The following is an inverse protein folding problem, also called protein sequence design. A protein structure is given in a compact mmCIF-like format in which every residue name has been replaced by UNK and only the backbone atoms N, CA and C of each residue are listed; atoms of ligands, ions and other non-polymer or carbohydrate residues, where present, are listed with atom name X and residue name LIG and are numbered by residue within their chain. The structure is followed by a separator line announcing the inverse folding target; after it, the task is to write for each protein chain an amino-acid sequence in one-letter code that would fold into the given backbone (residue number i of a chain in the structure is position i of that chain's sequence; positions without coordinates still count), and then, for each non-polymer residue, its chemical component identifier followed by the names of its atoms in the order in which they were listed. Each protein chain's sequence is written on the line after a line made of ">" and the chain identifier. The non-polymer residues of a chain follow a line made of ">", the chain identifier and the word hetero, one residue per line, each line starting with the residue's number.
data_IF_427034052715
#
_entry.id   IF_427034052715
#
_cell.length_a   1.000
_cell.length_b   1.000
_cell.length_c   1.000
_cell.angle_alpha   90.00
_cell.angle_beta   90.00
_cell.angle_gamma   90.00
#
_symmetry.space_group_name_H-M   'P 1'
#
loop_
_entity.id
_entity.type
_entity.pdbx_description
1 polymer ?
#
# COMPACT_ATOMS: atom_id res chain seq x y z
N UNK A 1 -14.61 -12.09 24.96
CA UNK A 1 -14.18 -13.65 24.19
C UNK A 1 -13.16 -14.30 24.87
N UNK A 2 -12.42 -14.34 25.91
CA UNK A 2 -11.94 -14.98 26.94
C UNK A 2 -12.35 -14.97 28.49
N UNK A 3 -13.28 -14.08 29.02
CA UNK A 3 -13.86 -13.95 30.04
C UNK A 3 -15.42 -15.11 30.00
N UNK A 4 -15.76 -15.22 28.69
CA UNK A 4 -17.06 -16.09 28.64
C UNK A 4 -16.81 -17.63 28.45
N UNK A 5 -15.69 -18.12 28.64
CA UNK A 5 -15.39 -19.47 28.87
C UNK A 5 -15.32 -19.89 29.97
N UNK A 6 -15.31 -19.13 30.86
CA UNK A 6 -15.57 -19.09 32.69
C UNK A 6 -16.80 -19.45 33.51
N UNK A 7 -17.58 -18.98 32.38
CA UNK A 7 -19.37 -18.93 32.82
C UNK A 7 -19.90 -19.87 32.45
N UNK A 8 -18.95 -21.09 31.61
CA UNK A 8 -19.67 -21.94 30.61
C UNK A 8 -20.32 -23.62 30.73
N UNK A 9 -19.53 -23.73 32.06
CA UNK A 9 -19.06 -25.12 33.36
C UNK A 9 -20.31 -25.41 33.30
N UNK A 10 -21.57 -24.88 33.72
CA UNK A 10 -22.67 -25.20 34.02
C UNK A 10 -23.83 -25.58 33.02
N UNK A 11 -23.61 -25.80 32.11
CA UNK A 11 -25.21 -25.92 31.25
C UNK A 11 -24.68 -27.60 30.78
N UNK A 12 -25.92 -28.19 30.52
CA UNK A 12 -26.59 -29.50 29.93
C UNK A 12 -26.19 -29.51 28.56
N UNK A 13 -25.64 -29.04 27.75
CA UNK A 13 -25.19 -28.76 26.26
C UNK A 13 -23.78 -27.89 25.81
N UNK A 14 -23.08 -28.83 26.21
CA UNK A 14 -21.93 -27.47 26.37
C UNK A 14 -21.26 -27.64 24.70
N UNK A 15 -21.62 -29.11 24.01
CA UNK A 15 -21.19 -28.89 22.78
C UNK A 15 -22.33 -28.59 21.54
N UNK A 16 -23.46 -28.35 21.29
CA UNK A 16 -23.99 -27.39 20.84
C UNK A 16 -23.90 -25.88 20.93
N UNK A 17 -23.70 -25.42 22.48
CA UNK A 17 -23.40 -23.92 22.81
C UNK A 17 -21.85 -23.31 22.48
N UNK A 18 -20.93 -24.55 22.23
CA UNK A 18 -19.45 -24.13 21.83
C UNK A 18 -19.80 -24.02 20.07
N UNK A 19 -20.18 -25.61 19.60
CA UNK A 19 -20.44 -25.00 18.11
C UNK A 19 -21.56 -23.79 17.64
N UNK A 20 -22.15 -23.77 18.31
CA UNK A 20 -22.63 -22.07 18.54
C UNK A 20 -21.96 -20.83 18.06
N UNK A 21 -20.97 -20.60 19.29
CA UNK A 21 -20.31 -19.82 19.87
C UNK A 21 -18.89 -19.44 18.95
N UNK A 22 -18.28 -20.63 18.42
CA UNK A 22 -16.69 -20.87 17.92
C UNK A 22 -17.06 -21.88 16.79
N UNK A 23 -18.04 -22.26 16.02
CA UNK A 23 -18.12 -22.96 14.91
C UNK A 23 -18.60 -22.30 13.82
N UNK A 24 -20.05 -21.22 14.05
CA UNK A 24 -21.12 -20.92 13.59
C UNK A 24 -21.22 -19.24 13.27
N UNK A 25 -21.21 -18.76 12.13
CA UNK A 25 -21.45 -17.29 12.52
C UNK A 25 -20.06 -16.43 12.06
N UNK A 26 -20.11 -14.93 12.36
CA UNK A 26 -19.13 -14.30 11.73
C UNK A 26 -18.35 -14.59 13.35
N UNK A 27 -18.97 -14.34 14.49
CA UNK A 27 -17.89 -14.58 15.53
C UNK A 27 -17.54 -16.25 16.26
N UNK A 28 -17.34 -16.55 15.27
CA UNK A 28 -16.41 -17.51 15.11
C UNK A 28 -15.36 -17.20 14.10
N UNK A 29 -14.88 -16.43 13.41
CA UNK A 29 -13.84 -15.76 12.76
C UNK A 29 -12.96 -14.87 13.58
N UNK A 30 -11.90 -15.34 13.75
CA UNK A 30 -10.68 -14.90 14.42
C UNK A 30 -10.09 -13.27 13.48
N UNK A 31 -9.85 -13.93 11.98
CA UNK A 31 -9.27 -12.83 11.15
C UNK A 31 -10.42 -11.62 10.47
N UNK A 32 -10.65 -11.05 9.49
CA UNK A 32 -11.34 -10.33 8.38
C UNK A 32 -12.57 -10.99 8.40
N UNK A 33 -13.81 -10.25 8.79
CA UNK A 33 -15.22 -10.68 8.43
C UNK A 33 -15.94 -9.72 7.78
N UNK A 34 -17.14 -10.22 6.94
CA UNK A 34 -18.03 -9.56 6.57
C UNK A 34 -18.72 -8.68 7.22
N UNK A 35 -19.21 -7.92 7.11
CA UNK A 35 -20.47 -6.88 7.86
C UNK A 35 -21.36 -7.67 7.81
N UNK A 36 -22.02 -8.62 6.49
CA UNK A 36 -23.04 -9.18 7.12
C UNK A 36 -22.75 -10.94 7.36
N UNK A 37 -23.11 -11.37 8.49
CA UNK A 37 -22.56 -12.82 8.54
C UNK A 37 -22.62 -13.90 7.24
N UNK A 38 -23.68 -13.63 6.61
CA UNK A 38 -24.33 -14.48 5.94
C UNK A 38 -22.92 -14.52 4.64
N UNK A 39 -22.07 -13.30 4.45
CA UNK A 39 -20.88 -12.92 3.44
C UNK A 39 -19.90 -13.49 4.06
N UNK A 40 -19.30 -14.94 3.08
CA UNK A 40 -17.88 -15.65 3.63
C UNK A 40 -16.87 -14.83 2.84
N UNK A 41 -16.81 -14.23 1.21
CA UNK A 41 -16.16 -13.94 0.99
C UNK A 41 -14.32 -13.28 1.03
N UNK A 42 -14.52 -12.24 2.63
CA UNK A 42 -13.46 -11.71 2.69
C UNK A 42 -13.07 -12.49 3.93
N UNK A 43 -13.29 -12.99 4.67
CA UNK A 43 -12.46 -14.34 5.39
C UNK A 43 -11.53 -15.26 4.40
N UNK A 44 -12.56 -15.92 3.15
CA UNK A 44 -12.10 -16.99 2.30
C UNK A 44 -10.87 -16.62 1.19
N UNK A 45 -11.55 -14.92 1.04
CA UNK A 45 -9.95 -14.27 0.12
C UNK A 45 -8.47 -13.95 1.26
N UNK A 46 -8.97 -13.29 2.28
CA UNK A 46 -7.94 -13.18 3.34
C UNK A 46 -6.97 -14.31 3.24
N UNK A 47 -7.59 -15.72 3.32
CA UNK A 47 -7.01 -17.20 3.58
C UNK A 47 -6.45 -17.32 2.13
N UNK A 48 -6.92 -17.06 1.36
CA UNK A 48 -6.20 -17.39 -0.38
C UNK A 48 -4.88 -16.61 -0.27
N UNK A 49 -4.81 -15.23 0.24
CA UNK A 49 -4.08 -14.21 0.32
C UNK A 49 -2.74 -14.85 1.22
N UNK A 50 -2.90 -15.15 2.59
CA UNK A 50 -2.46 -15.43 3.47
C UNK A 50 -1.64 -16.79 3.13
N UNK A 51 -2.29 -17.65 2.37
CA UNK A 51 -1.60 -18.77 1.78
C UNK A 51 -1.22 -18.54 0.37
N UNK A 52 -0.85 -17.74 -0.18
CA UNK A 52 0.06 -16.85 -1.33
C UNK A 52 1.43 -16.70 -0.75
N UNK A 53 1.32 -15.43 0.84
CA UNK A 53 2.42 -15.41 1.64
C UNK A 53 2.84 -15.92 2.65
N UNK A 54 2.42 -17.34 2.26
CA UNK A 54 3.24 -18.19 3.58
C UNK A 54 2.11 -18.58 4.57
N UNK A 55 1.87 -17.97 5.10
CA UNK A 55 1.03 -17.92 6.29
C UNK A 55 -0.04 -16.60 6.79
N UNK A 56 -0.89 -16.51 7.65
CA UNK A 56 -1.59 -15.54 8.88
C UNK A 56 -0.71 -14.51 9.26
N UNK A 57 0.71 -14.88 9.81
CA UNK A 57 1.52 -14.29 10.35
C UNK A 57 2.10 -13.38 9.51
N UNK A 58 2.62 -13.78 8.54
CA UNK A 58 3.25 -13.40 7.11
C UNK A 58 2.40 -11.98 6.79
N UNK A 59 1.20 -11.87 6.95
CA UNK A 59 0.02 -11.46 6.87
C UNK A 59 0.20 -9.57 7.37
N UNK A 60 0.93 -10.01 8.83
CA UNK A 60 0.81 -9.23 9.91
C UNK A 60 1.56 -8.01 9.31
N UNK A 61 1.28 -6.70 9.46
CA UNK A 61 1.67 -5.49 9.35
C UNK A 61 1.60 -5.05 7.67
N UNK A 62 2.56 -4.08 7.01
CA UNK A 62 2.72 -3.88 6.13
C UNK A 62 1.67 -2.70 5.50
N UNK A 63 1.96 -2.32 4.11
CA UNK A 63 1.56 -0.86 3.31
C UNK A 63 -0.05 -1.92 2.90
N UNK A 64 -1.13 -0.77 2.76
CA UNK A 64 -2.31 -1.21 2.13
C UNK A 64 -2.06 -0.79 0.67
N UNK A 65 -1.11 -0.21 -0.21
CA UNK A 65 -0.84 -0.02 -1.36
C UNK A 65 -0.27 -0.96 -2.16
N UNK A 66 0.37 -1.84 -1.52
CA UNK A 66 1.16 -3.45 -1.43
C UNK A 66 -0.10 -4.20 -2.31
N UNK A 67 -0.90 -4.33 -1.20
CA UNK A 67 -2.35 -5.33 -1.13
C UNK A 67 -3.38 -5.05 -2.00
N UNK A 68 -3.12 -3.15 -2.57
CA UNK A 68 -4.02 -2.64 -3.48
C UNK A 68 -3.33 -2.92 -4.78
N UNK A 69 -1.63 -3.05 -4.93
CA UNK A 69 -1.12 -3.64 -6.20
C UNK A 69 -1.78 -4.88 -6.37
N UNK A 70 -0.71 -5.92 -5.64
CA UNK A 70 -1.28 -7.27 -5.94
C UNK A 70 -2.40 -7.75 -6.10
N UNK A 71 -4.08 -7.16 -5.45
CA UNK A 71 -4.85 -7.67 -6.02
C UNK A 71 -5.63 -6.87 -7.11
N UNK A 72 -5.32 -6.14 -7.89
CA UNK A 72 -5.26 -4.93 -9.14
C UNK A 72 -4.71 -5.07 -9.95
N UNK A 73 -3.57 -5.38 -9.88
CA UNK A 73 -1.97 -5.29 -11.24
C UNK A 73 -2.36 -3.90 -11.44
N UNK A 74 -2.65 -2.69 -10.51
CA UNK A 74 -2.07 -1.16 -10.46
C UNK A 74 -0.85 -0.94 -10.20
N UNK A 75 -0.05 0.12 -10.31
CA UNK A 75 1.06 0.35 -9.83
C UNK A 75 0.93 1.44 -8.51
N UNK A 76 1.37 1.21 -7.76
CA UNK A 76 1.48 1.74 -6.36
C UNK A 76 2.98 2.35 -6.52
N UNK A 77 2.51 4.03 -5.33
CA UNK A 77 3.37 5.01 -5.54
C UNK A 77 3.39 5.53 -3.99
N UNK A 78 4.23 5.77 -3.29
CA UNK A 78 4.24 6.41 -2.08
C UNK A 78 4.56 7.65 -2.16
N UNK A 79 3.04 8.42 -1.43
CA UNK A 79 3.29 10.24 -1.77
C UNK A 79 3.26 10.29 -0.30
N UNK A 80 4.77 10.90 0.20
CA UNK A 80 4.29 11.80 1.64
C UNK A 80 3.87 13.21 1.51
N UNK A 81 3.32 13.77 1.92
CA UNK A 81 2.03 15.26 2.03
C UNK A 81 2.95 16.51 1.84
N UNK A 82 4.25 15.90 2.46
CA UNK A 82 5.36 17.23 2.31
C UNK A 82 5.90 17.29 0.98
N UNK A 83 5.87 16.28 -0.14
CA UNK A 83 6.41 15.86 -1.71
C UNK A 83 5.19 16.56 -2.42
N UNK A 84 4.12 16.93 -2.39
CA UNK A 84 2.93 17.31 -2.61
C UNK A 84 3.16 18.92 -2.95
N UNK A 85 3.87 19.21 -4.08
CA UNK A 85 4.13 20.83 -3.88
C UNK A 85 2.79 21.45 -4.51
N UNK A 86 2.58 21.23 -5.31
CA UNK A 86 0.64 21.79 -5.99
C UNK A 86 -0.06 21.19 -5.59
N UNK A 87 -1.22 21.16 -4.48
CA UNK A 87 -2.45 20.97 -4.07
C UNK A 87 -3.11 20.74 -4.69
N UNK A 88 -3.71 22.24 -5.52
CA UNK A 88 -4.21 22.46 -6.34
C UNK A 88 -4.58 21.16 -8.06
N UNK A 89 -3.07 21.06 -8.46
CA UNK A 89 -2.92 20.02 -9.44
C UNK A 89 -3.35 18.44 -8.56
N UNK A 90 -2.40 18.37 -7.62
CA UNK A 90 -2.89 16.67 -7.14
C UNK A 90 -4.12 17.01 -6.85
N UNK A 91 -5.02 17.80 -6.54
CA UNK A 91 -6.81 17.52 -6.65
C UNK A 91 -7.30 17.45 -8.28
N UNK A 92 -6.98 18.16 -8.89
CA UNK A 92 -7.75 17.85 -10.21
C UNK A 92 -7.78 16.71 -10.57
N UNK A 93 -5.89 16.48 -10.94
CA UNK A 93 -4.89 15.58 -12.03
C UNK A 93 -5.23 13.75 -10.85
N UNK A 94 -5.46 13.96 -10.06
CA UNK A 94 -5.45 13.10 -9.32
C UNK A 94 -6.47 12.07 -8.49
N UNK A 95 -6.80 13.00 -7.25
CA UNK A 95 -8.24 12.90 -6.30
C UNK A 95 -9.09 13.07 -6.40
N UNK A 96 -9.33 13.90 -7.51
CA UNK A 96 -10.61 13.76 -8.24
C UNK A 96 -11.06 12.63 -9.20
N UNK A 97 -9.71 12.20 -9.24
CA UNK A 97 -10.33 10.66 -10.59
C UNK A 97 -9.96 9.29 -9.67
N UNK A 98 -10.61 9.12 -7.86
CA UNK A 98 -10.58 8.06 -7.41
C UNK A 98 -11.38 7.52 -7.82
N UNK A 99 -10.98 5.99 -7.44
CA UNK A 99 -12.11 4.87 -8.08
C UNK A 99 -12.04 4.53 -9.81
N UNK A 100 -11.76 5.98 -10.18
CA UNK A 100 -11.77 5.49 -11.86
C UNK A 100 -10.29 5.58 -12.17
N UNK A 101 -9.16 6.31 -12.47
CA UNK A 101 -7.65 6.27 -12.58
C UNK A 101 -6.66 5.37 -11.42
N UNK A 102 -7.10 6.07 -10.21
CA UNK A 102 -6.57 5.76 -9.22
C UNK A 102 -7.46 5.30 -7.74
N UNK A 103 -6.64 4.14 -6.75
CA UNK A 103 -7.36 3.77 -5.55
C UNK A 103 -6.46 4.84 -4.40
N UNK A 104 -6.52 5.02 -3.65
CA UNK A 104 -5.86 6.30 -2.57
C UNK A 104 -6.17 5.17 -1.35
N UNK A 105 -4.71 4.45 -0.53
CA UNK A 105 -4.67 4.67 0.72
C UNK A 105 -4.25 6.33 1.43
N UNK A 106 -4.49 6.12 2.56
CA UNK A 106 -4.19 7.38 3.70
C UNK A 106 -3.97 7.08 5.12
N UNK A 107 -2.69 7.45 5.77
CA UNK A 107 -1.77 6.89 7.10
C UNK A 107 -1.50 7.72 7.38
N UNK A 108 -1.48 8.30 9.00
CA UNK A 108 -0.62 9.56 9.53
C UNK A 108 0.57 8.79 10.52
N UNK A 109 1.08 9.51 11.17
CA UNK A 109 1.46 9.28 12.71
C UNK A 109 3.26 7.96 12.64
N UNK A 110 3.86 7.79 11.02
CA UNK A 110 4.83 7.11 10.64
C UNK A 110 5.41 7.71 11.52
N UNK A 111 5.80 8.85 11.45
CA UNK A 111 7.38 9.28 11.14
C UNK A 111 6.94 10.59 12.34
N UNK A 112 6.11 11.55 12.84
CA UNK A 112 5.56 12.37 13.46
C UNK A 112 4.49 11.66 14.68
N UNK A 113 4.73 10.55 15.24
CA UNK A 113 3.59 9.37 16.16
C UNK A 113 3.76 11.00 17.19
N UNK A 114 2.62 10.90 17.70
CA UNK A 114 1.81 11.71 18.88
C UNK A 114 2.27 13.12 18.53
N UNK A 115 3.06 13.55 17.50
CA UNK A 115 2.56 15.34 17.56
C UNK A 115 1.86 15.63 16.38
N UNK A 116 0.47 16.70 16.91
CA UNK A 116 0.19 17.54 16.06
C UNK A 116 -1.71 16.92 16.75
N UNK A 117 -2.45 17.89 16.79
CA UNK A 117 -3.81 17.38 16.52
C UNK A 117 -4.52 16.58 15.47
N UNK A 118 -4.89 15.28 15.90
CA UNK A 118 -5.62 14.63 14.48
C UNK A 118 -6.91 14.25 14.79
N UNK A 119 -7.55 15.10 15.45
CA UNK A 119 -9.09 15.42 15.73
C UNK A 119 -9.96 14.30 15.49
N UNK A 120 -9.62 12.93 16.20
CA UNK A 120 -10.26 11.62 15.98
C UNK A 120 -9.57 10.70 15.22
N UNK A 121 -8.66 10.94 14.30
CA UNK A 121 -7.84 10.10 13.41
C UNK A 121 -6.69 9.31 14.25
N UNK A 122 -7.17 8.38 13.91
CA UNK A 122 -5.67 7.21 14.42
C UNK A 122 -4.62 6.81 13.56
N UNK A 123 -3.42 7.34 14.55
CA UNK A 123 -2.47 7.15 14.02
C UNK A 123 -1.67 5.63 13.70
N UNK A 124 -0.68 5.28 12.61
CA UNK A 124 -0.59 3.79 12.82
C UNK A 124 -1.31 3.12 12.10
N UNK A 125 -2.31 3.71 11.22
CA UNK A 125 -3.62 3.14 10.86
C UNK A 125 -3.69 3.45 9.53
N UNK A 126 -4.33 2.52 8.85
CA UNK A 126 -4.30 2.35 7.36
C UNK A 126 -5.97 3.18 6.95
N UNK A 127 -6.00 4.28 6.11
CA UNK A 127 -7.60 4.56 6.21
C UNK A 127 -7.61 4.46 4.16
N UNK A 128 -9.17 4.32 3.78
CA UNK A 128 -9.23 3.85 2.53
C UNK A 128 -10.40 5.62 2.04
N UNK A 129 -9.28 6.16 0.67
CA UNK A 129 -10.18 7.50 0.68
C UNK A 129 -11.01 6.50 -0.68
N UNK A 130 -12.19 6.67 -0.52
CA UNK A 130 -13.31 6.45 -1.04
C UNK A 130 -14.40 6.96 -2.03
N UNK A 131 -14.34 8.34 -2.48
CA UNK A 131 -14.80 9.45 -2.89
C UNK A 131 -14.00 10.61 -3.11
N UNK A 132 -14.05 11.33 -4.03
CA UNK A 132 -13.97 12.73 -3.78
C UNK A 132 -14.57 13.49 -4.41
N UNK A 133 -15.16 14.95 -4.15
CA UNK A 133 -16.47 15.70 -4.57
C UNK A 133 -16.00 17.46 -4.71
N UNK A 134 -15.99 18.13 -5.40
CA UNK A 134 -16.48 19.53 -5.48
C UNK A 134 -17.60 20.04 -5.63
N UNK A 135 -18.41 20.64 -4.22
CA UNK A 135 -19.41 21.13 -4.20
C UNK A 135 -19.58 22.34 -5.07
N UNK A 136 -20.99 22.39 -4.69
CA UNK A 136 -21.37 23.49 -6.14
C UNK A 136 -20.92 25.26 -5.60
N UNK A 137 -20.47 24.69 -4.00
CA UNK A 137 -19.76 26.25 -3.19
C UNK A 137 -18.22 26.49 -3.63
N UNK A 138 -17.68 25.43 -4.35
CA UNK A 138 -16.15 25.50 -4.54
C UNK A 138 -15.63 24.67 -3.28
N UNK A 139 -15.87 24.17 -2.42
CA UNK A 139 -15.42 23.40 -1.36
C UNK A 139 -15.26 22.06 -1.63
N UNK A 140 -14.13 21.51 -1.57
CA UNK A 140 -13.40 19.99 -2.08
C UNK A 140 -13.57 18.90 -0.85
N UNK A 141 -14.07 18.25 -0.72
CA UNK A 141 -14.23 16.95 0.12
C UNK A 141 -14.17 15.48 -0.05
N UNK A 142 -13.33 14.83 0.58
CA UNK A 142 -13.10 14.01 0.49
C UNK A 142 -13.36 12.78 1.70
N UNK A 143 -14.26 11.16 0.97
CA UNK A 143 -14.78 10.68 1.76
C UNK A 143 -13.99 9.57 2.14
N UNK A 144 -13.33 9.28 3.35
CA UNK A 144 -13.06 8.16 3.82
C UNK A 144 -13.25 6.96 4.48
N UNK A 145 -12.89 5.91 4.50
CA UNK A 145 -13.56 5.11 5.21
C UNK A 145 -11.89 3.98 6.23
N UNK A 146 -12.32 4.01 7.34
CA UNK A 146 -11.95 3.26 8.65
C UNK A 146 -12.41 1.73 8.66
N UNK A 147 -11.29 1.23 8.09
CA UNK A 147 -11.91 -0.46 8.06
C UNK A 147 -11.94 -1.33 9.41
N UNK A 148 -12.14 -0.76 10.84
CA UNK A 148 -11.99 -1.10 11.98
C UNK A 148 -13.71 -1.18 12.13
N UNK A 149 -14.50 -0.53 11.73
CA UNK A 149 -15.98 -0.68 11.26
C UNK A 149 -16.84 -0.46 12.57
N UNK A 150 -16.38 -0.29 13.66
CA UNK A 150 -17.12 -0.15 14.78
C UNK A 150 -16.75 0.34 15.97
N UNK A 151 -15.33 1.00 16.22
CA UNK A 151 -14.93 1.85 16.96
C UNK A 151 -15.22 2.99 16.86
N UNK A 152 -16.10 3.96 17.66
CA UNK A 152 -15.81 5.63 17.36
C UNK A 152 -14.35 5.80 17.50
N UNK A 153 -13.06 5.29 17.39
CA UNK A 153 -11.86 5.95 17.56
C UNK A 153 -11.17 5.57 16.03
N UNK A 154 -10.62 6.99 15.30
CA UNK A 154 -10.31 6.86 14.56
C UNK A 154 -11.20 6.93 13.46
N UNK A 155 -12.55 8.01 13.85
CA UNK A 155 -13.33 8.63 13.24
C UNK A 155 -13.23 10.24 13.26
N UNK A 156 -13.28 11.14 11.86
CA UNK A 156 -12.67 12.52 11.74
C UNK A 156 -14.00 13.16 12.88
N UNK A 157 -13.16 13.80 13.95
CA UNK A 157 -14.32 14.74 14.80
C UNK A 157 -14.31 16.45 14.63
N UNK A 158 -13.52 16.84 13.26
CA UNK A 158 -13.66 18.22 12.74
C UNK A 158 -14.30 18.70 12.30
N UNK A 159 -14.64 19.41 11.24
CA UNK A 159 -15.59 20.28 10.02
C UNK A 159 -16.23 19.33 9.18
N UNK A 160 -17.08 18.88 8.93
CA UNK A 160 -17.95 17.84 7.68
C UNK A 160 -17.62 16.59 7.97
N UNK A 161 -17.81 16.49 9.64
CA UNK A 161 -17.51 15.02 11.05
C UNK A 161 -19.32 15.06 10.76
N UNK A 162 -19.57 13.97 11.30
CA UNK A 162 -20.89 13.14 11.01
C UNK A 162 -21.67 14.11 12.29
N UNK A 163 -22.80 14.88 12.21
CA UNK A 163 -23.34 15.96 13.04
C UNK A 163 -22.53 17.35 13.05
N UNK A 164 -21.77 17.80 12.00
CA UNK A 164 -20.90 18.95 12.00
C UNK A 164 -22.08 20.30 11.21
N UNK A 165 -21.45 21.22 11.62
CA UNK A 165 -22.56 22.20 11.58
C UNK A 165 -22.72 22.63 9.93
N UNK A 166 -21.58 22.42 9.80
CA UNK A 166 -21.42 22.46 7.70
C UNK A 166 -22.35 21.64 7.13
N UNK A 167 -22.97 20.64 7.20
CA UNK A 167 -23.91 19.65 7.19
C UNK A 167 -25.66 20.29 7.19
N UNK A 168 -25.70 21.51 5.86
CA UNK A 168 -26.96 22.09 6.07
C UNK A 168 -27.79 21.06 4.79
N UNK A 169 -28.86 21.03 4.56
CA UNK A 169 -30.26 20.49 3.79
C UNK A 169 -29.79 20.48 2.33
N UNK A 170 -29.34 21.47 1.77
CA UNK A 170 -29.10 21.43 0.54
C UNK A 170 -27.70 21.15 0.52
N UNK A 171 -26.86 20.80 1.22
CA UNK A 171 -24.95 20.24 1.08
C UNK A 171 -25.79 18.79 1.47
N UNK A 172 -26.48 18.32 2.01
CA UNK A 172 -27.05 16.69 2.34
C UNK A 172 -27.23 15.94 0.93
N UNK A 173 -28.44 17.08 0.13
CA UNK A 173 -29.41 16.46 -0.52
C UNK A 173 -27.77 16.66 -1.56
N UNK A 174 -27.36 17.48 -2.06
CA UNK A 174 -26.36 17.39 -3.14
C UNK A 174 -24.80 16.04 -3.25
N UNK A 175 -24.77 15.72 -1.83
CA UNK A 175 -23.98 15.22 -1.33
C UNK A 175 -24.78 13.18 -1.92
N UNK A 176 -25.93 13.13 -1.29
CA UNK A 176 -26.28 11.80 -1.11
C UNK A 176 -25.84 11.73 0.07
N UNK A 177 -25.57 12.09 1.09
CA UNK A 177 -24.93 11.97 2.46
C UNK A 177 -25.67 11.48 3.18
N UNK A 178 -25.82 10.19 4.22
CA UNK A 178 -26.99 9.61 5.02
C UNK A 178 -25.71 9.33 5.97
N UNK A 179 -26.22 10.08 7.15
CA UNK A 179 -25.83 9.73 8.60
C UNK A 179 -25.46 8.26 8.46
N UNK A 180 -24.48 7.65 9.10
CA UNK A 180 -24.30 6.47 9.77
C UNK A 180 -23.08 6.17 10.90
N UNK A 181 -23.05 4.93 11.31
CA UNK A 181 -22.25 4.39 12.36
C UNK A 181 -21.27 3.16 11.57
N UNK A 182 -21.09 3.82 10.16
CA UNK A 182 -20.30 2.89 9.28
C UNK A 182 -18.84 3.39 9.37
N UNK A 183 -18.35 3.81 10.41
CA UNK A 183 -16.74 4.08 10.44
C UNK A 183 -16.70 4.98 8.56
N UNK A 184 -17.57 5.59 8.46
CA UNK A 184 -17.39 6.39 6.71
C UNK A 184 -17.88 7.76 7.11
N UNK A 185 -16.55 8.69 6.62
CA UNK A 185 -16.84 9.93 6.99
C UNK A 185 -16.21 11.20 6.20
N UNK A 186 -16.71 12.32 6.33
CA UNK A 186 -16.55 13.37 5.30
C UNK A 186 -15.18 14.01 5.74
N UNK A 187 -13.82 14.77 5.19
CA UNK A 187 -13.29 15.72 5.80
C UNK A 187 -13.16 16.92 4.56
N UNK A 188 -12.79 18.04 4.86
CA UNK A 188 -11.94 18.68 3.66
C UNK A 188 -10.99 18.77 2.94
N UNK A 189 -10.83 18.55 2.17
CA UNK A 189 -9.26 18.48 1.06
C UNK A 189 -8.38 18.95 1.82
N UNK A 190 -8.30 20.53 2.13
CA UNK A 190 -7.43 20.88 3.16
C UNK A 190 -6.94 20.31 4.40
N UNK A 191 -7.76 19.79 5.56
CA UNK A 191 -7.40 19.08 6.21
C UNK A 191 -6.77 17.80 5.96
N UNK A 192 -7.86 17.34 5.00
CA UNK A 192 -6.84 15.91 4.65
C UNK A 192 -5.18 15.85 4.44
N UNK A 193 -5.14 17.11 4.05
CA UNK A 193 -3.24 17.21 3.50
C UNK A 193 -2.86 18.01 4.59
N UNK A 194 -3.28 18.74 5.61
CA UNK A 194 -2.89 18.49 7.15
C UNK A 194 -2.78 17.70 7.73
N UNK A 195 -3.75 16.73 8.12
CA UNK A 195 -3.73 15.69 9.14
C UNK A 195 -3.29 14.16 9.00
N UNK A 196 -3.16 14.20 7.34
CA UNK A 196 -2.53 13.05 6.94
C UNK A 196 -0.94 12.93 6.11
N UNK A 197 -0.24 12.07 6.65
CA UNK A 197 1.32 12.26 6.34
C UNK A 197 1.80 11.73 4.82
N UNK A 198 0.84 10.37 4.64
CA UNK A 198 1.24 9.39 3.93
C UNK A 198 0.25 9.02 3.15
N UNK A 199 0.02 8.55 1.58
CA UNK A 199 -0.58 8.44 0.64
C UNK A 199 -0.44 7.19 -0.41
N UNK A 200 -1.29 6.00 0.02
CA UNK A 200 -0.79 5.24 -0.85
C UNK A 200 -1.54 5.83 -2.30
N UNK A 201 -1.22 5.97 -3.23
CA UNK A 201 -1.44 6.16 -4.60
C UNK A 201 -1.32 5.08 -5.15
N UNK A 202 -2.27 4.08 -5.75
CA UNK A 202 -2.18 3.35 -7.00
C UNK A 202 -2.50 3.57 -8.58
N UNK A 203 -1.80 3.70 -9.11
CA UNK A 203 -2.52 3.78 -10.50
C UNK A 203 -3.08 2.61 -11.31
N UNK A 204 -4.33 2.55 -11.64
CA UNK A 204 -5.27 1.55 -12.55
C UNK A 204 -5.17 1.66 -13.88
N UNK A 205 -4.70 0.62 -14.68
CA UNK A 205 -4.22 0.04 -15.95
C UNK A 205 -6.10 -0.38 -16.61
N UNK A 206 -7.03 0.44 -16.72
CA UNK A 206 -8.32 0.00 -16.85
C UNK A 206 -8.51 -0.13 -18.60
N UNK A 207 -8.19 0.88 -19.10
CA UNK A 207 -8.05 0.84 -20.87
C UNK A 207 -6.99 -0.30 -21.26
N UNK A 208 -7.53 -0.97 -22.49
CA UNK A 208 -6.94 -1.64 -23.14
C UNK A 208 -6.21 -1.82 -23.35
N UNK A 209 -5.98 -0.52 -24.01
CA UNK A 209 -5.03 0.19 -24.86
C UNK A 209 -3.28 -0.16 -24.17
N UNK A 210 -3.43 -0.24 -22.73
CA UNK A 210 -1.91 -0.71 -22.05
C UNK A 210 -1.40 -1.43 -22.63
N UNK A 211 -0.15 -1.52 -22.52
CA UNK A 211 0.77 -2.67 -22.90
C UNK A 211 1.71 -3.17 -22.02
N UNK A 212 1.32 -4.07 -21.25
CA UNK A 212 3.00 -4.46 -20.14
C UNK A 212 3.67 -5.42 -21.02
N UNK A 213 5.04 -5.02 -20.37
CA UNK A 213 5.94 -5.59 -20.36
C UNK A 213 6.94 -6.11 -19.20
N UNK A 214 7.71 -7.03 -19.25
CA UNK A 214 8.39 -7.42 -17.87
C UNK A 214 9.75 -8.13 -18.77
N UNK A 215 10.67 -8.17 -17.15
CA UNK A 215 11.96 -8.51 -17.98
C UNK A 215 12.89 -8.62 -16.45
N UNK A 216 13.07 -9.66 -15.84
CA UNK A 216 14.14 -10.01 -15.17
C UNK A 216 15.33 -10.05 -15.23
N UNK A 217 16.40 -9.81 -14.27
CA UNK A 217 17.56 -9.52 -14.61
C UNK A 217 17.65 -9.89 -12.94
N UNK A 218 19.37 -10.42 -12.94
CA UNK A 218 20.10 -10.42 -12.02
C UNK A 218 21.02 -9.36 -11.84
N UNK A 219 21.11 -8.75 -10.32
CA UNK A 219 21.89 -7.56 -10.01
C UNK A 219 22.58 -7.78 -9.21
N UNK A 220 24.53 -7.93 -9.32
CA UNK A 220 25.46 -7.58 -8.56
C UNK A 220 25.23 -5.90 -7.79
N UNK A 221 24.79 -6.17 -6.53
CA UNK A 221 24.97 -4.81 -5.73
C UNK A 221 26.31 -4.27 -4.81
N UNK A 222 26.76 -3.66 -5.60
CA UNK A 222 28.50 -2.63 -5.84
C UNK A 222 28.54 -2.20 -4.40
N UNK A 223 29.28 -2.59 -3.94
CA UNK A 223 29.93 -1.42 -2.62
C UNK A 223 29.37 -0.34 -2.83
N UNK A 224 30.17 0.35 -3.99
CA UNK A 224 29.93 2.07 -4.29
C UNK A 224 28.69 1.84 -4.76
N UNK A 225 27.43 2.62 -4.53
CA UNK A 225 26.12 2.72 -5.48
C UNK A 225 26.58 3.40 -6.35
N UNK A 226 26.29 3.24 -7.81
CA UNK A 226 26.79 3.85 -9.37
C UNK A 226 25.46 3.81 -10.01
N UNK A 227 25.10 4.39 -11.02
CA UNK A 227 24.16 3.86 -12.01
C UNK A 227 24.54 3.36 -13.50
N UNK A 228 24.25 2.05 -13.50
CA UNK A 228 24.65 0.90 -14.36
C UNK A 228 23.59 1.13 -15.46
N UNK A 229 23.50 1.29 -17.08
CA UNK A 229 23.00 0.84 -18.07
C UNK A 229 22.79 -0.81 -18.05
N UNK A 230 21.10 -0.85 -18.18
CA UNK A 230 20.75 -1.91 -17.95
C UNK A 230 19.31 -2.65 -18.83
N UNK A 231 18.62 -1.63 -19.31
CA UNK A 231 17.40 -1.55 -20.23
C UNK A 231 17.79 -0.46 -21.12
N UNK A 232 17.29 -0.78 -22.60
CA UNK A 232 16.85 -0.31 -24.03
C UNK A 232 15.46 -0.35 -24.41
N UNK A 233 14.35 1.04 -23.91
CA UNK A 233 13.31 0.58 -24.76
C UNK A 233 12.89 1.48 -25.65
N UNK A 234 12.15 1.01 -26.69
CA UNK A 234 11.97 1.43 -28.01
C UNK A 234 10.09 1.94 -27.92
N UNK A 235 9.98 3.13 -27.97
CA UNK A 235 8.83 3.56 -28.30
C UNK A 235 8.46 3.79 -29.82
N UNK A 236 7.95 3.35 -30.45
CA UNK A 236 7.34 3.62 -32.09
C UNK A 236 6.17 4.72 -32.33
N UNK A 237 5.70 5.16 -31.37
CA UNK A 237 4.50 6.13 -31.09
C UNK A 237 4.58 7.21 -29.89
N UNK A 238 4.72 8.16 -30.03
CA UNK A 238 4.42 9.02 -28.70
C UNK A 238 3.26 8.21 -27.77
N UNK A 239 3.28 8.13 -26.33
CA UNK A 239 2.41 7.40 -25.65
C UNK A 239 2.75 7.95 -24.21
N UNK A 240 1.67 7.74 -23.45
CA UNK A 240 1.73 7.66 -21.99
C UNK A 240 2.99 6.08 -21.48
N UNK A 241 3.79 5.93 -20.37
CA UNK A 241 5.08 5.48 -20.52
C UNK A 241 4.34 4.94 -18.51
N UNK A 242 4.48 4.04 -17.93
CA UNK A 242 4.64 3.83 -16.82
C UNK A 242 6.19 3.00 -16.42
N UNK A 243 7.08 3.20 -16.03
CA UNK A 243 7.79 2.30 -15.68
C UNK A 243 8.38 2.32 -14.01
N UNK A 244 8.33 0.81 -13.81
CA UNK A 244 8.25 0.38 -12.54
C UNK A 244 9.62 -0.76 -12.65
N UNK A 245 10.93 -0.77 -11.33
CA UNK A 245 11.75 -1.20 -10.81
C UNK A 245 10.76 -2.07 -9.45
N UNK A 246 10.86 -3.03 -9.79
CA UNK A 246 10.59 -4.12 -8.42
C UNK A 246 11.60 -5.41 -8.07
N UNK A 247 11.53 -5.06 -6.53
CA UNK A 247 12.39 -6.52 -6.08
C UNK A 247 11.62 -7.44 -5.80
N UNK A 248 12.52 -8.61 -5.38
CA UNK A 248 11.04 -9.27 -4.64
C UNK A 248 10.27 -9.15 -3.65
N UNK A 249 9.78 -9.42 -3.09
CA UNK A 249 8.88 -9.26 -1.97
C UNK A 249 9.36 -9.92 -0.50
N UNK A 250 9.93 -9.24 0.41
CA UNK A 250 10.53 -10.00 1.82
C UNK A 250 9.40 -10.85 2.18
N UNK A 251 8.16 -10.16 2.26
CA UNK A 251 6.96 -10.95 3.19
C UNK A 251 6.73 -12.54 2.72
N UNK A 252 7.35 -13.06 1.35
CA UNK A 252 7.37 -14.07 1.23
C UNK A 252 8.22 -15.30 1.88
N UNK A 253 9.69 -14.63 2.66
CA UNK A 253 10.37 -15.07 2.86
C UNK A 253 10.83 -14.68 4.44
N UNK A 254 9.55 -14.43 4.69
CA UNK A 254 9.85 -13.95 6.55
C UNK A 254 10.38 -14.95 7.50
N UNK A 255 11.52 -14.61 8.22
CA UNK A 255 12.50 -15.50 8.58
C UNK A 255 13.53 -15.84 8.06
N UNK A 256 13.53 -15.60 6.57
CA UNK A 256 14.80 -15.97 5.91
C UNK A 256 15.51 -14.75 5.37
N UNK A 257 15.03 -13.23 6.26
CA UNK A 257 16.07 -12.44 5.81
C UNK A 257 17.04 -12.04 6.16
N UNK A 258 18.24 -11.55 5.56
CA UNK A 258 19.40 -11.99 5.78
C UNK A 258 19.41 -9.99 6.39
N UNK A 259 21.10 -9.78 6.54
CA UNK A 259 21.22 -8.12 7.37
C UNK A 259 21.32 -7.42 6.10
N UNK A 260 20.70 -7.55 5.35
CA UNK A 260 20.80 -6.63 3.80
C UNK A 260 19.33 -6.00 3.59
N UNK A 261 19.09 -4.58 3.70
CA UNK A 261 18.10 -3.89 2.73
C UNK A 261 18.34 -3.49 1.61
N UNK A 262 17.67 -3.42 0.29
CA UNK A 262 17.88 -2.51 -1.01
C UNK A 262 17.27 -0.75 -1.35
N UNK A 263 17.61 -0.47 -1.43
CA UNK A 263 16.88 1.14 -1.83
C UNK A 263 17.21 0.84 -3.81
N UNK A 264 16.18 0.78 -4.07
CA UNK A 264 15.99 0.84 -5.32
C UNK A 264 15.92 2.43 -5.74
N UNK A 265 16.65 2.64 -7.44
CA UNK A 265 16.28 4.09 -7.78
C UNK A 265 16.94 3.78 -9.25
N UNK A 266 16.17 4.67 -10.40
CA UNK A 266 16.00 4.20 -11.43
C UNK A 266 16.24 5.92 -12.41
N UNK A 267 17.00 5.64 -13.42
CA UNK A 267 16.57 7.55 -14.42
C UNK A 267 16.21 6.36 -15.76
N UNK A 268 15.56 7.21 -15.93
CA UNK A 268 15.11 7.49 -17.51
C UNK A 268 16.18 8.54 -18.71
N UNK A 269 16.78 8.05 -19.28
CA UNK A 269 17.91 8.70 -20.27
C UNK A 269 17.29 8.72 -22.20
N UNK A 270 17.62 9.46 -22.96
CA UNK A 270 17.72 9.29 -24.30
C UNK A 270 18.90 9.04 -24.53
N UNK A 271 18.72 7.58 -25.89
CA UNK A 271 19.69 6.73 -26.04
C UNK A 271 20.91 7.41 -26.64
N UNK A 272 20.72 8.71 -27.33
CA UNK A 272 21.73 9.91 -27.63
C UNK A 272 22.06 11.05 -26.54
N UNK A 273 21.63 10.85 -25.07
CA UNK A 273 22.27 11.25 -24.23
C UNK A 273 22.50 10.56 -22.93
N UNK A 274 23.41 10.04 -22.96
CA UNK A 274 23.93 9.63 -21.77
C UNK A 274 24.30 10.30 -20.57
N UNK A 275 24.37 11.70 -20.59
CA UNK A 275 25.18 12.48 -19.68
C UNK A 275 24.62 12.29 -18.03
N UNK A 276 24.90 12.44 -17.38
CA UNK A 276 24.30 11.93 -15.96
C UNK A 276 23.33 12.93 -15.15
N UNK A 277 23.43 13.92 -15.69
CA UNK A 277 22.53 15.37 -15.27
C UNK A 277 21.58 15.15 -16.30
N UNK A 278 21.31 14.57 -17.56
CA UNK A 278 20.43 14.98 -18.73
C UNK A 278 19.92 13.68 -18.21
N UNK A 279 18.51 13.62 -17.23
CA UNK A 279 17.86 12.16 -17.62
C UNK A 279 16.67 13.32 -17.85
N UNK A 280 15.43 12.39 -18.11
CA UNK A 280 14.41 12.93 -18.42
C UNK A 280 13.60 12.66 -17.02
N UNK A 281 13.66 11.48 -16.62
CA UNK A 281 12.82 11.40 -15.18
C UNK A 281 13.77 10.80 -14.39
N UNK A 282 13.63 10.44 -12.87
CA UNK A 282 13.97 10.06 -11.99
C UNK A 282 13.16 9.39 -10.89
N UNK A 283 13.30 7.65 -10.64
CA UNK A 283 12.40 7.41 -10.08
C UNK A 283 12.07 8.18 -8.63
N UNK A 284 10.87 7.73 -8.28
CA UNK A 284 10.93 8.12 -6.65
C UNK A 284 11.63 7.35 -5.50
N UNK A 285 11.90 7.46 -4.58
CA UNK A 285 12.74 7.26 -3.64
C UNK A 285 12.02 5.84 -3.09
N UNK A 286 12.02 5.19 -2.47
CA UNK A 286 11.24 4.17 -1.69
C UNK A 286 12.04 4.49 0.04
N UNK A 287 11.08 5.63 0.49
CA UNK A 287 11.07 5.60 1.38
C UNK A 287 10.76 4.49 2.67
N UNK A 288 9.17 4.56 2.72
CA UNK A 288 8.66 3.51 3.45
C UNK A 288 8.46 2.19 3.04
N UNK A 289 7.94 2.16 1.71
CA UNK A 289 7.52 0.89 0.81
C UNK A 289 8.92 0.66 -0.40
N UNK A 290 9.53 0.02 0.08
CA UNK A 290 11.09 -1.29 -0.42
C UNK A 290 10.28 -1.78 -1.59
N UNK A 291 9.57 -2.25 -1.54
CA UNK A 291 9.11 -3.85 -2.90
C UNK A 291 9.64 -2.90 -4.40
N UNK A 292 9.09 -1.92 -4.66
CA UNK A 292 8.87 -1.32 -6.08
C UNK A 292 9.37 0.82 -6.09
N UNK A 293 9.52 1.01 -6.63
CA UNK A 293 10.46 2.49 -7.43
C UNK A 293 9.29 2.58 -8.45
N UNK A 294 8.81 3.74 -9.02
CA UNK A 294 8.06 3.42 -10.23
C UNK A 294 7.85 5.49 -10.55
N UNK A 295 7.93 5.45 -11.41
CA UNK A 295 7.46 6.85 -12.51
C UNK A 295 6.22 6.85 -13.27
N UNK A 296 5.84 8.17 -13.55
CA UNK A 296 4.59 8.19 -14.77
C UNK A 296 4.84 9.30 -15.57
N UNK A 297 5.00 8.80 -17.10
CA UNK A 297 4.65 10.34 -18.16
C UNK A 297 3.75 9.88 -18.57
N UNK A 298 3.10 11.00 -18.74
CA UNK A 298 1.94 11.12 -19.27
C UNK A 298 1.92 11.61 -20.58
N UNK A 299 3.01 12.21 -21.27
CA UNK A 299 3.22 12.26 -22.58
C UNK A 299 4.83 12.20 -22.93
N UNK A 300 5.31 10.67 -23.50
CA UNK A 300 6.63 10.65 -23.94
C UNK A 300 6.89 10.14 -25.63
N UNK A 301 7.46 11.21 -26.64
CA UNK A 301 7.78 11.27 -27.50
C UNK A 301 8.31 9.42 -28.36
N UNK A 302 7.98 8.98 -29.53
CA UNK A 302 8.35 8.30 -29.71
C UNK A 302 10.01 7.87 -29.96
N UNK A 303 11.04 7.15 -29.45
CA UNK A 303 12.07 7.14 -29.22
C UNK A 303 12.75 6.06 -28.89
N UNK A 304 14.18 6.09 -28.79
CA UNK A 304 15.15 4.79 -27.83
C UNK A 304 15.58 5.69 -27.00
N UNK A 305 14.94 4.64 -26.04
CA UNK A 305 15.26 5.26 -24.63
C UNK A 305 16.30 4.51 -23.69
N UNK A 306 16.92 4.65 -22.24
CA UNK A 306 18.03 3.80 -21.91
C UNK A 306 17.84 4.41 -20.47
N UNK A 307 17.56 3.18 -20.09
CA UNK A 307 17.02 2.80 -18.43
C UNK A 307 18.59 2.43 -17.45
N UNK A 308 18.83 3.49 -16.77
CA UNK A 308 20.24 3.04 -15.43
C UNK A 308 19.17 3.43 -14.19
N UNK A 309 20.03 1.99 -13.38
CA UNK A 309 19.28 1.39 -12.72
C UNK A 309 20.63 1.88 -11.49
N UNK A 310 20.62 1.91 -10.10
CA UNK A 310 21.20 1.70 -8.93
C UNK A 310 20.77 1.69 -7.73
N UNK A 311 21.15 0.45 -7.28
CA UNK A 311 20.91 -0.04 -6.11
C UNK A 311 21.76 0.22 -5.20
N UNK A 312 20.80 0.28 -3.72
CA UNK A 312 22.55 0.77 -2.83
C UNK A 312 21.70 -0.31 -1.44
N UNK A 313 22.49 -1.20 -1.14
CA UNK A 313 22.27 -1.81 -0.15
C UNK A 313 22.66 -1.41 1.00
N UNK A 314 22.06 -1.81 2.04
CA UNK A 314 22.27 -1.42 3.35
C UNK A 314 22.23 -2.41 4.57
N UNK A 315 23.35 -2.60 5.17
CA UNK A 315 23.48 -3.54 6.18
C UNK A 315 23.53 -2.44 7.21
N UNK A 316 22.33 -4.01 7.81
CA UNK A 316 22.29 -3.97 9.94
C UNK A 316 23.17 -4.56 10.25
N UNK A 317 24.04 -3.75 11.24
CA UNK A 317 24.77 -4.67 12.07
C UNK A 317 24.06 -5.58 12.95
N UNK A 318 22.66 -5.26 13.36
CA UNK A 318 22.07 -6.09 14.64
C UNK A 318 21.58 -7.22 13.81
N UNK A 319 21.44 -7.34 12.69
CA UNK A 319 20.63 -8.54 12.18
C UNK A 319 21.51 -9.54 12.09
N UNK A 320 21.28 -10.80 11.81
CA UNK A 320 21.44 -11.90 11.72
C UNK A 320 22.43 -11.71 10.24
N UNK A 321 23.68 -12.21 9.84
CA UNK A 321 24.12 -12.54 8.77
C UNK A 321 23.80 -13.59 8.02
N UNK A 322 23.91 -13.78 6.82
CA UNK A 322 22.65 -14.25 5.14
C UNK A 322 23.39 -15.94 5.89
N UNK A 323 24.29 -16.23 6.71
CA UNK A 323 24.84 -17.75 6.70
C UNK A 323 24.51 -18.08 8.02
N UNK A 324 24.70 -17.01 9.27
CA UNK A 324 23.54 -17.53 10.20
C UNK A 324 21.80 -18.03 10.17
N UNK A 325 21.66 -17.03 9.20
CA UNK A 325 20.25 -17.06 8.73
C UNK A 325 19.91 -18.60 7.72
N UNK A 326 20.45 -18.74 7.16
CA UNK A 326 20.60 -20.36 6.23
C UNK A 326 21.00 -21.34 7.11
N UNK A 327 22.12 -21.12 8.16
CA UNK A 327 22.44 -22.70 8.96
C UNK A 327 20.96 -22.47 10.11
N UNK A 328 20.83 -22.10 10.22
CA UNK A 328 19.35 -21.95 11.53
C UNK A 328 18.47 -22.67 10.73
N UNK A 329 18.09 -22.56 9.37
CA UNK A 329 17.03 -22.83 8.71
C UNK A 329 17.69 -23.98 7.81
N UNK A 330 18.32 -24.60 7.57
CA UNK A 330 18.90 -26.06 7.04
C UNK A 330 19.74 -26.94 8.36
N UNK A 331 18.99 -27.65 9.50
CA UNK A 331 19.88 -28.21 10.42
C UNK A 331 19.71 -30.18 9.18
N UNK A 332 19.29 -30.00 8.60
CA UNK A 332 19.55 -31.18 7.88
C UNK A 332 19.20 -31.38 6.60
N UNK A 333 20.42 -31.91 6.18
CA UNK A 333 19.83 -32.19 4.47
C UNK A 333 19.52 -31.46 3.52
N UNK A 334 18.84 -30.72 3.60
CA UNK A 334 18.49 -29.58 2.23
C UNK A 334 19.64 -28.79 1.59
N UNK A 335 18.98 -28.80 0.40
CA UNK A 335 20.56 -28.31 -0.36
C UNK A 335 20.70 -27.10 0.36
N UNK A 336 22.03 -26.37 0.56
CA UNK A 336 22.14 -24.94 1.12
C UNK A 336 22.48 -24.40 0.05
N UNK A 337 22.35 -24.45 -1.17
CA UNK A 337 22.66 -23.97 -2.10
C UNK A 337 21.35 -23.00 -2.97
N UNK A 338 20.36 -24.09 -2.49
CA UNK A 338 18.82 -24.14 -3.19
C UNK A 338 18.41 -22.32 -2.05
N UNK A 339 18.51 -23.01 -0.69
CA UNK A 339 18.63 -21.75 0.23
C UNK A 339 19.06 -20.38 0.06
N UNK A 340 20.49 -20.49 0.02
CA UNK A 340 21.41 -19.21 0.11
C UNK A 340 20.84 -18.53 -1.99
N UNK A 341 20.11 -18.90 -2.62
CA UNK A 341 19.39 -18.34 -3.59
C UNK A 341 18.19 -17.59 -3.40
N UNK A 342 17.64 -17.96 -2.13
CA UNK A 342 16.54 -17.24 -1.59
C UNK A 342 16.52 -16.05 -0.28
N UNK A 343 17.69 -16.55 0.77
CA UNK A 343 18.17 -15.51 1.97
C UNK A 343 18.68 -14.08 1.15
N UNK A 344 19.76 -14.80 -0.07
CA UNK A 344 20.51 -13.50 -0.44
C UNK A 344 19.55 -13.22 -1.40
N UNK A 345 18.89 -12.20 -1.24
CA UNK A 345 17.80 -11.27 -2.13
C UNK A 345 18.79 -11.36 -4.04
N UNK A 346 18.46 -12.58 -4.54
CA UNK A 346 18.46 -12.21 -6.02
C UNK A 346 17.25 -10.87 -6.48
N UNK A 347 18.17 -9.92 -7.25
CA UNK A 347 17.59 -8.80 -7.49
C UNK A 347 17.60 -8.76 -9.06
#
# INVERSE_FOLDING_TARGET
>A
MQRDLLQQIDREDNENVYRKTYQTGSKALFFAQCRDQNETWVPLFEKAYAKAHGDYASLAGGWNGEGVEDLSGGVITELLTSDILDVDEFWDKEMSRVNDEFLFGASTGLLEHGYGERNGISEGHAYVIMEARTLKSGQRLVKLRNPWGKVRKGIWDGAWSDGSKEWTTEVQEEMDHKFGSDSVFWISYEDLIRKYSHFDRTRLFRDRDWRCCQRWIGVDVAWKAAYHEKFHIKLTQDSPLVLVLSQLDGRYFKGLQGQYSFRLHFRLHYEDSPDAEDYIVRSHGNYLMERSVSVELPDIPAGNYVVYLKVTGERDSNGQSVEQVVKRETPTGLRMRSLLRLVMPMI
#
